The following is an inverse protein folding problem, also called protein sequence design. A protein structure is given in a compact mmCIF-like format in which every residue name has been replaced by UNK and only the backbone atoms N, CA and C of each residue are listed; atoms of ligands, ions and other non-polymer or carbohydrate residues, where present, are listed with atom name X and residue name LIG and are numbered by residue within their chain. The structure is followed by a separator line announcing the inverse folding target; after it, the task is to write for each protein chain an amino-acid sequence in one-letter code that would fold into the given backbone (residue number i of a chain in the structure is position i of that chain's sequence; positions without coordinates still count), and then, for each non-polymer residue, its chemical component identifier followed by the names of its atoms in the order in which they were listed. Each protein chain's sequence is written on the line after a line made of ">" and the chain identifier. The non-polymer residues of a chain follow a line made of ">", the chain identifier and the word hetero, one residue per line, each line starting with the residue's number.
data_IF_039992529865
#
_entry.id   IF_039992529865
#
_cell.length_a   1.000
_cell.length_b   1.000
_cell.length_c   1.000
_cell.angle_alpha   90.00
_cell.angle_beta   90.00
_cell.angle_gamma   90.00
#
_symmetry.space_group_name_H-M   'P 1'
#
loop_
_entity.id
_entity.type
_entity.pdbx_description
1 polymer ?
#
# COMPACT_ATOMS: atom_id res chain seq x y z
N UNK A 1 -15.91 45.04 -29.66
CA UNK A 1 -14.47 44.77 -30.22
C UNK A 1 -14.23 44.90 -28.56
N UNK A 2 -14.01 43.39 -27.43
CA UNK A 2 -13.44 43.81 -26.26
C UNK A 2 -12.54 42.13 -26.45
N UNK A 3 -11.08 42.53 -26.16
CA UNK A 3 -10.34 41.64 -25.84
C UNK A 3 -10.51 40.99 -24.60
N UNK A 4 -10.63 39.71 -24.34
CA UNK A 4 -10.37 38.75 -23.62
C UNK A 4 -8.88 38.52 -23.16
N UNK A 5 -8.03 39.18 -22.51
CA UNK A 5 -6.16 37.92 -21.83
C UNK A 5 -6.84 37.04 -21.68
N UNK A 6 -6.21 35.51 -21.46
CA UNK A 6 -6.09 34.61 -20.82
C UNK A 6 -4.92 34.40 -19.80
N UNK A 7 -4.89 35.28 -19.53
CA UNK A 7 -3.28 34.62 -17.76
C UNK A 7 -2.86 32.91 -17.76
N UNK A 8 -2.30 32.54 -18.26
CA UNK A 8 -1.65 31.29 -18.16
C UNK A 8 -0.87 31.45 -17.26
N UNK A 9 -1.60 30.90 -15.84
CA UNK A 9 -0.59 30.63 -14.51
C UNK A 9 0.32 29.54 -14.89
N UNK A 10 1.51 29.56 -15.45
CA UNK A 10 2.21 28.27 -15.42
C UNK A 10 2.96 28.47 -13.89
N UNK A 11 2.91 27.12 -13.04
CA UNK A 11 3.07 26.85 -12.10
C UNK A 11 4.43 25.91 -12.07
N UNK A 12 5.65 26.91 -12.55
CA UNK A 12 6.89 25.73 -12.22
C UNK A 12 6.97 25.13 -10.58
N UNK A 13 6.75 24.25 -10.15
CA UNK A 13 7.03 23.34 -9.36
C UNK A 13 8.26 22.74 -9.34
N UNK A 14 9.32 23.60 -8.83
CA UNK A 14 10.31 23.33 -9.11
C UNK A 14 11.23 22.47 -7.71
N UNK A 15 10.87 21.15 -8.15
CA UNK A 15 11.36 20.09 -7.41
C UNK A 15 12.70 20.69 -7.09
N UNK A 16 12.73 20.71 -5.40
CA UNK A 16 13.89 20.81 -4.74
C UNK A 16 13.24 20.20 -2.75
N UNK A 17 13.50 18.47 -2.75
CA UNK A 17 13.36 18.09 -1.74
C UNK A 17 13.86 16.87 -1.99
N UNK A 18 15.44 17.07 -2.06
CA UNK A 18 16.06 15.91 -1.62
C UNK A 18 16.56 16.05 -0.37
N UNK A 19 15.28 15.77 0.41
CA UNK A 19 15.66 15.41 1.98
C UNK A 19 15.63 13.83 1.96
N UNK A 20 16.96 13.87 2.43
CA UNK A 20 17.90 12.18 2.76
C UNK A 20 16.58 11.05 2.51
N UNK A 21 16.77 10.18 1.07
CA UNK A 21 15.77 9.24 0.95
C UNK A 21 15.34 8.55 1.68
N UNK A 22 14.82 7.53 2.36
CA UNK A 22 13.70 7.06 3.66
C UNK A 22 15.23 5.68 3.21
N UNK A 23 15.99 5.51 5.14
CA UNK A 23 16.78 4.41 5.02
C UNK A 23 16.11 3.26 4.39
N UNK A 24 16.36 2.46 3.44
CA UNK A 24 16.01 0.92 2.70
C UNK A 24 15.99 0.13 4.05
N UNK A 25 15.95 0.52 5.11
CA UNK A 25 15.60 -0.34 6.76
C UNK A 25 13.79 0.42 6.48
N UNK A 26 13.13 1.19 6.38
CA UNK A 26 12.17 1.73 6.72
C UNK A 26 10.70 1.44 5.79
N UNK A 27 11.24 0.42 4.33
CA UNK A 27 10.45 -0.20 3.81
C UNK A 27 10.36 -1.87 3.69
N UNK A 28 10.33 -2.38 4.89
CA UNK A 28 10.30 -3.68 5.18
C UNK A 28 9.43 -3.78 6.93
N UNK A 29 8.69 -5.16 6.70
CA UNK A 29 7.66 -5.34 7.44
C UNK A 29 9.00 -5.96 8.96
N UNK A 30 8.66 -5.49 10.31
CA UNK A 30 9.25 -6.45 11.37
C UNK A 30 9.59 -7.16 11.30
N UNK A 31 9.75 -8.26 10.53
CA UNK A 31 9.46 -9.73 10.44
C UNK A 31 10.92 -10.49 10.35
N UNK A 32 11.40 -11.02 11.65
CA UNK A 32 12.49 -11.51 12.50
C UNK A 32 12.84 -13.02 11.73
N UNK A 33 13.72 -13.19 11.45
CA UNK A 33 14.19 -14.75 11.40
C UNK A 33 13.75 -15.27 12.88
N UNK A 34 13.00 -16.18 12.45
CA UNK A 34 12.29 -16.87 13.72
C UNK A 34 10.78 -16.95 13.95
N UNK A 35 10.33 -16.84 15.46
CA UNK A 35 8.76 -16.36 15.81
C UNK A 35 8.34 -15.43 14.83
N UNK A 36 7.05 -15.70 14.33
CA UNK A 36 6.37 -15.03 13.52
C UNK A 36 6.09 -13.43 14.60
N UNK A 37 6.05 -12.48 14.77
CA UNK A 37 5.17 -11.84 15.66
C UNK A 37 3.94 -11.48 15.08
N UNK A 38 2.78 -10.86 16.25
CA UNK A 38 1.75 -10.50 15.54
C UNK A 38 1.73 -9.04 14.90
N UNK A 39 3.23 -8.05 15.36
CA UNK A 39 3.37 -6.66 14.30
C UNK A 39 4.27 -6.93 12.99
N UNK A 40 4.91 -8.46 12.65
CA UNK A 40 4.97 -8.94 11.34
C UNK A 40 3.93 -9.25 10.09
N UNK A 41 2.66 -9.73 11.01
CA UNK A 41 1.77 -9.87 10.65
C UNK A 41 1.11 -8.78 10.16
N UNK A 42 0.70 -7.99 11.20
CA UNK A 42 -0.22 -6.89 10.64
C UNK A 42 0.58 -6.03 10.27
N UNK A 43 1.71 -5.61 9.52
CA UNK A 43 2.05 -4.95 8.79
C UNK A 43 1.98 -5.43 7.42
N UNK A 44 1.97 -6.76 7.29
CA UNK A 44 1.68 -7.34 6.01
C UNK A 44 0.50 -7.38 5.60
N UNK A 45 -0.39 -7.04 6.63
CA UNK A 45 -2.17 -7.16 6.35
C UNK A 45 -2.17 -6.33 5.71
N UNK A 46 -1.70 -4.95 6.26
CA UNK A 46 -1.99 -3.92 5.71
C UNK A 46 -1.09 -3.54 4.37
N UNK A 47 -0.05 -4.01 4.00
CA UNK A 47 0.44 -4.12 2.81
C UNK A 47 -0.48 -4.69 1.55
N UNK A 48 -1.12 -5.70 2.16
CA UNK A 48 -2.21 -6.64 1.44
C UNK A 48 -3.73 -5.68 0.96
N UNK A 49 -3.80 -4.94 2.48
CA UNK A 49 -4.96 -4.04 1.82
C UNK A 49 -4.70 -2.80 1.12
N UNK A 50 -3.40 -2.32 1.07
CA UNK A 50 -2.83 -1.20 0.59
C UNK A 50 -2.81 -1.50 -1.07
N UNK A 51 -2.45 -2.93 -1.50
CA UNK A 51 -2.53 -3.45 -2.78
C UNK A 51 -3.73 -3.70 -3.22
N UNK A 52 -4.65 -3.99 -2.68
CA UNK A 52 -6.67 -4.26 -2.88
C UNK A 52 -6.91 -2.83 -3.50
N UNK A 53 -6.87 -2.34 -2.43
CA UNK A 53 -7.15 -0.62 -2.45
C UNK A 53 -6.95 0.08 -3.83
N UNK A 54 -5.46 -0.44 -4.07
CA UNK A 54 -4.97 0.65 -4.90
C UNK A 54 -5.70 0.03 -6.18
N UNK A 55 -5.49 -1.48 -6.49
CA UNK A 55 -6.25 -2.24 -7.37
C UNK A 55 -7.91 -1.49 -7.83
N UNK A 56 -8.40 -1.52 -6.81
CA UNK A 56 -9.97 -0.59 -6.48
C UNK A 56 -9.80 0.50 -7.11
N UNK A 57 -9.08 1.46 -6.95
CA UNK A 57 -8.93 3.03 -7.18
C UNK A 57 -7.93 3.10 -8.94
N UNK A 58 -7.44 1.98 -9.22
CA UNK A 58 -6.90 2.24 -10.73
C UNK A 58 -7.98 1.95 -11.69
N UNK A 59 -8.65 0.40 -11.25
CA UNK A 59 -10.28 0.25 -12.20
C UNK A 59 -11.00 0.48 -11.80
N UNK A 60 -11.37 1.71 -11.08
CA UNK A 60 -12.83 2.48 -10.49
C UNK A 60 -13.75 2.80 -11.72
N UNK A 61 -13.48 2.74 -12.95
CA UNK A 61 -14.27 3.09 -14.42
C UNK A 61 -14.70 1.42 -14.23
N UNK A 62 -14.45 0.15 -13.70
CA UNK A 62 -14.43 -0.95 -13.94
C UNK A 62 -15.92 -1.72 -13.18
N UNK A 63 -16.75 -2.68 -13.49
CA UNK A 63 -17.61 -2.75 -12.37
C UNK A 63 -17.27 -4.33 -11.40
N UNK A 64 -15.99 -4.79 -11.90
CA UNK A 64 -15.11 -6.00 -11.54
C UNK A 64 -14.00 -5.20 -10.31
N UNK A 65 -13.84 -4.37 -9.98
CA UNK A 65 -12.48 -3.20 -9.74
C UNK A 65 -12.57 -3.61 -8.28
N UNK A 66 -13.82 -3.25 -7.67
CA UNK A 66 -14.25 -3.61 -5.94
C UNK A 66 -13.67 -5.21 -5.26
N UNK A 67 -14.85 -5.96 -6.37
CA UNK A 67 -14.32 -7.51 -6.00
C UNK A 67 -13.22 -7.77 -6.29
N UNK A 68 -12.32 -7.78 -7.27
CA UNK A 68 -11.04 -7.96 -7.63
C UNK A 68 -10.28 -7.22 -6.48
N UNK A 69 -10.01 -5.87 -6.15
CA UNK A 69 -9.21 -5.71 -4.85
C UNK A 69 -9.51 -6.59 -3.73
N UNK A 70 -10.64 -6.83 -3.21
CA UNK A 70 -10.98 -7.73 -2.18
C UNK A 70 -10.61 -9.29 -2.77
N UNK A 71 -10.69 -10.08 -3.22
CA UNK A 71 -9.99 -11.18 -3.83
C UNK A 71 -8.30 -10.78 -3.59
N UNK A 72 -7.66 -9.82 -4.59
CA UNK A 72 -6.37 -9.53 -4.52
C UNK A 72 -5.84 -9.62 -3.10
N UNK A 73 -6.73 -8.51 -2.22
CA UNK A 73 -6.11 -8.46 -0.73
C UNK A 73 -6.37 -9.78 0.24
N UNK A 74 -7.19 -10.90 0.06
CA UNK A 74 -7.86 -11.81 0.23
C UNK A 74 -6.57 -13.15 0.08
N UNK A 75 -6.18 -13.21 -1.18
CA UNK A 75 -4.90 -13.88 -1.66
C UNK A 75 -3.81 -13.43 -1.33
N UNK A 76 -3.75 -12.65 -1.10
CA UNK A 76 -1.79 -11.66 -0.55
C UNK A 76 -1.93 -12.30 1.05
N UNK A 77 -2.83 -11.67 1.49
CA UNK A 77 -2.97 -12.32 3.23
C UNK A 77 -2.90 -13.98 3.25
N UNK A 78 -3.51 -14.65 2.38
CA UNK A 78 -3.24 -16.16 2.88
C UNK A 78 -2.05 -16.49 2.30
N UNK A 79 -1.44 -15.94 1.71
CA UNK A 79 -0.02 -16.44 0.75
C UNK A 79 0.72 -15.82 1.71
N UNK A 80 0.99 -14.40 2.98
CA UNK A 80 1.82 -14.15 3.91
C UNK A 80 1.50 -15.03 5.26
N UNK A 81 0.38 -15.63 5.61
CA UNK A 81 0.19 -16.65 6.64
C UNK A 81 1.19 -18.18 6.39
N UNK A 82 1.04 -18.38 5.10
CA UNK A 82 1.54 -19.59 4.74
C UNK A 82 3.11 -19.69 4.31
N UNK A 83 3.74 -18.22 3.98
CA UNK A 83 5.15 -17.65 3.85
C UNK A 83 5.72 -16.29 4.45
N UNK A 84 5.66 -16.50 6.03
CA UNK A 84 6.05 -15.56 6.66
C UNK A 84 7.08 -14.92 6.79
N UNK A 85 8.27 -16.12 6.22
CA UNK A 85 9.46 -15.56 6.27
C UNK A 85 9.90 -14.91 4.50
N UNK A 86 9.09 -15.16 3.68
CA UNK A 86 9.24 -14.71 2.24
C UNK A 86 8.97 -12.70 2.17
N UNK A 87 9.90 -12.23 1.61
CA UNK A 87 10.25 -10.90 1.60
C UNK A 87 8.81 -10.09 1.15
N UNK A 88 8.43 -8.85 1.24
CA UNK A 88 7.30 -8.14 0.81
C UNK A 88 7.26 -8.69 -0.54
N UNK A 89 8.05 -8.02 -1.11
CA UNK A 89 8.29 -7.82 -2.51
C UNK A 89 7.79 -8.76 -3.08
N UNK A 90 8.38 -10.23 -2.99
CA UNK A 90 7.91 -11.81 -3.13
C UNK A 90 6.35 -11.95 -3.03
N UNK A 91 6.33 -11.88 -2.16
CA UNK A 91 4.65 -11.71 -2.04
C UNK A 91 3.55 -11.14 -2.40
N UNK A 92 3.71 -10.01 -2.81
CA UNK A 92 2.59 -8.86 -3.54
C UNK A 92 3.36 -9.65 -5.05
N UNK A 93 4.32 -9.72 -5.50
CA UNK A 93 4.73 -10.09 -6.84
C UNK A 93 4.14 -11.70 -7.04
N UNK A 94 4.05 -12.38 -5.91
CA UNK A 94 3.37 -14.01 -6.29
C UNK A 94 1.99 -14.05 -5.90
N UNK A 95 1.28 -13.16 -5.54
CA UNK A 95 -0.02 -13.00 -5.22
C UNK A 95 -0.83 -13.23 -6.18
N UNK A 96 -1.35 -14.53 -6.04
CA UNK A 96 -2.49 -15.00 -6.98
C UNK A 96 -3.36 -14.02 -7.63
N UNK A 97 -3.43 -13.92 -9.02
CA UNK A 97 -4.10 -13.07 -9.39
C UNK A 97 -5.89 -13.21 -9.51
N UNK A 98 -6.86 -12.22 -8.99
CA UNK A 98 -7.94 -12.68 -9.17
C UNK A 98 -8.79 -12.33 -10.31
N UNK A 99 -8.20 -12.15 -11.44
CA UNK A 99 -8.46 -11.70 -13.08
C UNK A 99 -9.21 -12.87 -13.69
N UNK A 100 -8.79 -14.13 -13.62
CA UNK A 100 -9.65 -14.89 -14.58
C UNK A 100 -10.84 -15.31 -14.04
N UNK A 101 -10.95 -15.57 -12.55
CA UNK A 101 -12.26 -15.48 -12.00
C UNK A 101 -13.70 -14.62 -12.59
N UNK A 102 -12.83 -13.59 -12.30
CA UNK A 102 -13.83 -12.35 -12.27
C UNK A 102 -13.97 -11.77 -13.18
N UNK A 103 -13.25 -11.55 -14.55
CA UNK A 103 -13.60 -11.21 -15.80
C UNK A 103 -14.72 -12.86 -16.37
N UNK A 104 -14.48 -13.90 -15.98
CA UNK A 104 -15.18 -15.08 -16.76
C UNK A 104 -16.48 -14.65 -15.74
N UNK A 105 -17.15 -14.17 -14.81
CA UNK A 105 -18.19 -13.85 -14.11
C UNK A 105 -19.03 -12.46 -13.67
N UNK A 106 -17.85 -11.75 -14.49
CA UNK A 106 -18.62 -10.35 -14.48
C UNK A 106 -18.47 -9.30 -15.31
N UNK A 107 -17.53 -9.72 -16.35
CA UNK A 107 -17.68 -8.83 -18.08
C UNK A 107 -17.61 -10.04 -19.05
N UNK A 108 -18.62 -9.26 -19.88
CA UNK A 108 -18.33 -9.76 -21.52
C UNK A 108 -16.82 -9.24 -21.97
N UNK A 109 -16.89 -8.37 -21.95
CA UNK A 109 -15.77 -7.20 -22.66
C UNK A 109 -13.76 -8.32 -22.49
N UNK A 110 -14.28 -9.00 -24.03
CA UNK A 110 -12.51 -9.60 -23.95
C UNK A 110 -11.22 -8.78 -23.40
N UNK A 111 -11.40 -7.33 -23.26
CA UNK A 111 -10.09 -6.95 -22.91
C UNK A 111 -10.32 -7.04 -21.72
N UNK A 112 -10.85 -7.40 -20.43
CA UNK A 112 -10.95 -7.48 -19.16
C UNK A 112 -9.82 -8.26 -18.24
N UNK A 113 -9.41 -9.52 -18.84
CA UNK A 113 -8.42 -10.11 -18.14
C UNK A 113 -7.14 -9.24 -18.59
N UNK A 114 -6.67 -8.44 -19.86
CA UNK A 114 -5.48 -7.81 -20.00
C UNK A 114 -5.39 -6.24 -19.14
N UNK A 115 -6.73 -5.64 -19.18
CA UNK A 115 -6.91 -4.50 -18.19
C UNK A 115 -6.97 -4.99 -16.84
N UNK A 116 -7.60 -6.25 -16.32
CA UNK A 116 -6.90 -6.54 -14.77
C UNK A 116 -5.69 -7.27 -14.93
N UNK A 117 -5.15 -7.80 -15.20
CA UNK A 117 -3.49 -7.56 -15.46
C UNK A 117 -2.58 -6.41 -15.10
N UNK A 118 -2.59 -5.65 -16.17
CA UNK A 118 -2.03 -4.52 -15.70
C UNK A 118 -2.47 -3.53 -14.64
N UNK A 119 -3.86 -3.51 -13.64
CA UNK A 119 -4.29 -3.08 -12.83
C UNK A 119 -3.12 -4.02 -11.21
N UNK A 120 -3.32 -5.67 -11.96
CA UNK A 120 -2.89 -6.30 -10.58
C UNK A 120 -1.45 -5.78 -10.63
N UNK A 121 -0.75 -5.40 -11.72
CA UNK A 121 0.50 -5.22 -11.43
C UNK A 121 0.99 -4.18 -11.05
N UNK A 122 0.45 -2.75 -10.83
CA UNK A 122 -0.06 -1.65 -10.08
C UNK A 122 -0.27 -2.35 -8.69
N UNK A 123 -1.33 -2.97 -8.18
CA UNK A 123 -1.16 -3.37 -6.78
C UNK A 123 -0.47 -3.83 -6.60
N UNK A 124 0.03 -5.06 -7.06
CA UNK A 124 1.63 -5.96 -6.59
C UNK A 124 3.00 -4.50 -6.08
N UNK A 125 3.09 -3.79 -7.15
CA UNK A 125 3.94 -2.27 -6.85
C UNK A 125 3.34 -1.65 -5.25
N UNK A 126 2.42 -1.30 -5.21
CA UNK A 126 1.95 -0.35 -4.20
C UNK A 126 2.24 -1.05 -3.25
N UNK A 127 1.83 -2.30 -3.10
CA UNK A 127 2.17 -3.39 -1.93
C UNK A 127 3.42 -3.39 -1.55
N UNK A 128 4.21 -3.68 -2.17
CA UNK A 128 6.46 -4.13 -2.06
C UNK A 128 6.36 -2.66 -1.68
N UNK A 129 6.00 -1.24 -1.95
CA UNK A 129 6.88 -0.08 -1.86
C UNK A 129 6.08 0.68 -0.69
N UNK A 130 4.80 0.33 -0.15
CA UNK A 130 4.02 1.18 0.95
C UNK A 130 5.56 1.13 2.42
N UNK A 131 5.65 2.15 2.75
CA UNK A 131 6.34 3.08 3.51
C UNK A 131 5.74 1.82 5.05
N UNK A 132 6.07 1.14 6.00
CA UNK A 132 5.95 0.66 6.87
C UNK A 132 6.57 1.58 7.87
N UNK A 133 5.34 2.31 9.12
CA UNK A 133 6.38 3.02 10.00
C UNK A 133 7.34 2.10 10.69
N UNK A 134 8.39 2.68 10.60
CA UNK A 134 9.43 2.38 11.80
C UNK A 134 9.02 2.42 13.51
N UNK A 135 8.95 1.68 14.12
CA UNK A 135 8.19 1.66 15.17
C UNK A 135 8.78 3.18 15.88
N UNK A 136 8.08 4.15 15.72
CA UNK A 136 8.43 5.54 16.44
C UNK A 136 9.38 5.33 17.83
N UNK A 137 10.95 5.45 18.06
CA UNK A 137 11.07 5.21 19.70
C UNK A 137 10.47 6.05 20.05
N UNK A 138 9.66 4.90 21.37
CA UNK A 138 8.83 5.80 22.30
C UNK A 138 8.85 7.28 22.60
N UNK A 139 8.55 8.06 21.93
CA UNK A 139 8.32 9.60 21.97
C UNK A 139 8.19 9.64 23.72
N UNK A 140 9.46 10.09 24.58
CA UNK A 140 9.39 9.62 25.76
C UNK A 140 8.50 9.79 26.67
N UNK A 141 7.97 8.13 27.04
CA UNK A 141 7.23 8.64 27.96
C UNK A 141 7.79 9.55 29.13
N UNK A 142 7.05 10.41 29.09
CA UNK A 142 7.46 11.50 30.42
C UNK A 142 7.35 11.09 31.44
N UNK A 143 8.62 10.70 31.84
CA UNK A 143 8.87 9.77 33.92
C UNK A 143 8.27 10.96 34.16
N UNK A 144 7.79 9.93 35.39
CA UNK A 144 6.99 10.70 36.41
C UNK A 144 7.59 11.43 37.29
N UNK A 145 8.47 12.56 36.99
CA UNK A 145 9.31 13.25 37.62
C UNK A 145 9.31 14.46 37.88
N UNK A 146 8.06 15.15 37.00
CA UNK A 146 8.17 17.06 37.26
C UNK A 146 6.51 16.95 37.14
N UNK A 147 5.88 16.11 38.13
CA UNK A 147 4.44 16.86 38.30
C UNK A 147 4.80 17.82 39.84
N UNK A 148 4.94 19.53 39.62
CA UNK A 148 5.02 20.12 40.43
C UNK A 148 4.03 19.79 41.85
N UNK A 149 4.29 19.72 42.80
CA UNK A 149 3.39 19.60 44.40
C UNK A 149 2.80 20.78 44.15
N UNK A 150 1.28 20.65 43.79
CA UNK A 150 0.16 21.62 43.92
C UNK A 150 -0.47 21.90 44.83
N UNK A 151 0.43 21.03 46.15
CA UNK A 151 -1.18 21.09 47.40
C UNK A 151 0.52 21.75 48.23
N UNK A 152 0.25 23.31 48.28
CA UNK A 152 0.93 23.81 49.69
C UNK A 152 -0.40 25.24 50.32
#
# INVERSE_FOLDING_TARGET
>A
MANRAWAIVVFLLTDQALGQGPSTRDQNCPCPYGPVTKVCLECRRVRCSIGGSALTKWAAAEQWATEAGKKWAENCESLTRSNPHSSTEMICSTTVTPCAAICASRSKDANCPSRCAENVGRAAHACATFPWPARSKPVGVATEENLPDVFT
#
